data_IF_105770776533
#
_entry.id   IF_105770776533
#
_cell.length_a   1.000
_cell.length_b   1.000
_cell.length_c   1.000
_cell.angle_alpha   90.00
_cell.angle_beta   90.00
_cell.angle_gamma   90.00
#
_symmetry.space_group_name_H-M   'P 1'
#
loop_
_entity.id
_entity.type
_entity.pdbx_description
1 polymer ?
#
# COMPACT_ATOMS: atom_id res chain seq x y z
N UNK A 1 22.26 -58.52 67.11
CA UNK A 1 20.91 -59.32 67.60
C UNK A 1 20.57 -59.51 65.87
N UNK A 2 20.21 -60.85 65.87
CA UNK A 2 19.73 -61.96 64.74
C UNK A 2 18.95 -61.56 63.62
N UNK A 3 19.14 -62.21 62.51
CA UNK A 3 19.02 -62.78 61.65
C UNK A 3 17.40 -62.74 61.51
N UNK A 4 16.39 -62.64 60.36
CA UNK A 4 15.55 -63.27 59.72
C UNK A 4 15.29 -62.65 57.99
N UNK A 5 15.58 -63.99 57.20
CA UNK A 5 14.82 -64.08 56.37
C UNK A 5 13.67 -65.12 55.94
N UNK A 6 12.80 -64.91 55.40
CA UNK A 6 12.55 -65.43 54.02
C UNK A 6 11.73 -65.04 52.93
N UNK A 7 11.34 -65.31 51.73
CA UNK A 7 11.74 -66.34 50.67
C UNK A 7 11.35 -66.12 49.65
N UNK A 8 11.93 -66.97 48.44
CA UNK A 8 11.83 -66.74 46.99
C UNK A 8 11.00 -67.36 46.31
N UNK A 9 10.36 -67.42 45.94
CA UNK A 9 9.28 -67.87 44.57
C UNK A 9 9.31 -67.35 42.99
N UNK A 10 10.02 -68.04 42.67
CA UNK A 10 9.57 -67.98 41.19
C UNK A 10 8.46 -68.24 40.26
N UNK A 11 8.14 -66.89 39.16
CA UNK A 11 7.38 -66.89 38.33
C UNK A 11 7.53 -66.90 37.01
N UNK A 12 7.95 -67.01 36.12
CA UNK A 12 7.71 -66.98 34.80
C UNK A 12 7.54 -65.97 33.85
N UNK A 13 8.32 -65.46 33.13
CA UNK A 13 7.92 -64.46 32.33
C UNK A 13 6.92 -64.98 31.10
N UNK A 14 5.95 -64.18 30.53
CA UNK A 14 4.68 -64.68 29.70
C UNK A 14 5.10 -63.27 29.19
N UNK A 15 5.38 -63.30 27.36
CA UNK A 15 4.78 -62.02 26.62
C UNK A 15 3.60 -61.87 26.24
N UNK A 16 3.08 -60.43 26.77
CA UNK A 16 1.80 -59.86 26.27
C UNK A 16 0.96 -59.93 24.83
N UNK A 17 0.18 -60.07 24.59
CA UNK A 17 -0.29 -60.45 23.11
C UNK A 17 -0.33 -58.84 22.62
N UNK A 18 -0.34 -58.18 21.00
CA UNK A 18 -0.37 -57.17 20.52
C UNK A 18 -2.48 -56.61 20.85
N UNK A 19 -2.58 -55.01 20.92
CA UNK A 19 -3.71 -54.37 21.17
C UNK A 19 -4.60 -55.09 20.16
N UNK A 20 -5.78 -55.08 20.13
CA UNK A 20 -6.75 -54.80 19.28
C UNK A 20 -7.31 -53.63 18.86
N UNK A 21 -7.82 -53.16 17.53
CA UNK A 21 -7.80 -52.29 17.17
C UNK A 21 -9.25 -51.32 17.59
N UNK A 22 -10.12 -51.91 18.88
CA UNK A 22 -10.84 -51.54 19.17
C UNK A 22 -10.69 -50.76 20.33
N UNK A 23 -9.48 -50.87 20.95
CA UNK A 23 -9.56 -50.38 22.08
C UNK A 23 -9.23 -48.43 22.07
N UNK A 24 -9.17 -48.11 20.89
CA UNK A 24 -9.06 -46.30 20.50
C UNK A 24 -10.70 -45.97 20.29
N UNK A 25 -11.44 -46.81 19.72
CA UNK A 25 -12.74 -46.35 20.17
C UNK A 25 -13.29 -46.34 21.58
N UNK A 26 -13.63 -47.08 22.06
CA UNK A 26 -13.35 -47.19 23.49
C UNK A 26 -13.24 -45.83 24.60
N UNK A 27 -12.08 -45.23 24.05
CA UNK A 27 -11.07 -44.26 24.91
C UNK A 27 -12.19 -42.56 24.11
N UNK A 28 -12.75 -42.93 23.23
CA UNK A 28 -13.15 -41.78 22.91
C UNK A 28 -14.91 -41.57 22.84
N UNK A 29 -15.56 -42.47 23.23
CA UNK A 29 -16.89 -43.00 23.69
C UNK A 29 -16.91 -42.67 25.18
N UNK A 30 -15.42 -43.00 26.12
CA UNK A 30 -15.84 -42.76 27.68
C UNK A 30 -15.70 -41.23 27.64
N UNK A 31 -14.90 -41.02 26.75
CA UNK A 31 -14.39 -38.74 27.07
C UNK A 31 -16.02 -38.08 26.59
N UNK A 32 -16.68 -38.68 25.60
CA UNK A 32 -17.82 -37.90 24.90
C UNK A 32 -19.06 -38.76 26.53
N UNK A 33 -18.87 -39.64 26.86
CA UNK A 33 -19.92 -40.14 28.05
C UNK A 33 -19.64 -39.67 29.53
N UNK A 34 -18.30 -39.41 29.87
CA UNK A 34 -17.96 -38.65 31.00
C UNK A 34 -17.20 -37.74 30.91
N UNK A 35 -17.64 -36.24 30.46
CA UNK A 35 -17.05 -35.07 29.91
C UNK A 35 -17.11 -34.50 31.24
N UNK A 36 -17.77 -34.83 32.49
CA UNK A 36 -17.87 -34.48 33.84
C UNK A 36 -16.43 -35.60 34.75
N UNK A 37 -15.67 -34.51 35.07
CA UNK A 37 -14.82 -35.86 36.02
C UNK A 37 -15.36 -36.55 37.15
N UNK A 38 -15.49 -37.82 37.19
CA UNK A 38 -16.07 -38.70 38.34
C UNK A 38 -15.36 -38.40 39.69
N UNK A 39 -14.57 -37.69 40.04
CA UNK A 39 -14.60 -36.36 41.08
C UNK A 39 -15.48 -35.36 41.19
N UNK A 40 -15.86 -34.94 40.37
CA UNK A 40 -16.84 -33.85 40.36
C UNK A 40 -17.90 -34.24 40.82
N UNK A 41 -18.49 -35.22 40.04
CA UNK A 41 -19.83 -36.36 40.15
C UNK A 41 -19.83 -37.37 41.73
N UNK A 42 -18.74 -37.55 42.47
CA UNK A 42 -18.59 -38.20 43.49
C UNK A 42 -18.55 -37.09 44.22
N UNK A 43 -17.99 -36.05 44.32
CA UNK A 43 -18.23 -34.77 45.42
C UNK A 43 -19.49 -34.16 45.88
N UNK A 44 -20.38 -34.09 44.31
CA UNK A 44 -21.82 -33.48 44.11
C UNK A 44 -22.47 -34.38 45.30
N UNK A 45 -22.31 -36.06 44.93
CA UNK A 45 -23.49 -36.75 45.97
C UNK A 45 -22.71 -37.02 47.02
N UNK A 46 -21.29 -36.50 47.36
CA UNK A 46 -20.99 -36.41 48.61
C UNK A 46 -21.48 -35.24 49.47
N UNK A 47 -21.66 -34.24 48.84
CA UNK A 47 -22.50 -33.18 49.13
C UNK A 47 -23.99 -33.45 49.56
N UNK A 48 -24.47 -34.17 48.30
CA UNK A 48 -25.54 -34.41 48.38
C UNK A 48 -26.10 -35.31 49.57
N UNK A 49 -25.39 -36.06 49.96
CA UNK A 49 -25.34 -37.16 51.24
C UNK A 49 -25.28 -36.58 52.49
N UNK A 50 -24.31 -35.62 52.29
CA UNK A 50 -23.84 -34.64 53.84
C UNK A 50 -25.14 -33.49 53.83
N UNK A 51 -26.20 -33.26 52.46
CA UNK A 51 -27.40 -32.56 53.10
C UNK A 51 -26.80 -31.33 52.62
N UNK A 52 -25.53 -30.56 52.55
CA UNK A 52 -24.84 -29.61 51.65
C UNK A 52 -24.96 -29.27 50.48
N UNK A 53 -25.98 -30.00 49.39
CA UNK A 53 -26.27 -29.82 48.72
C UNK A 53 -27.95 -28.59 48.69
N UNK A 54 -27.40 -27.90 48.13
CA UNK A 54 -28.85 -26.47 48.66
C UNK A 54 -28.34 -25.12 49.01
N UNK A 55 -29.56 -24.39 48.64
CA UNK A 55 -28.91 -23.09 49.07
C UNK A 55 -28.71 -23.21 50.43
N UNK A 56 -28.17 -22.28 51.33
CA UNK A 56 -27.25 -22.07 52.43
C UNK A 56 -28.35 -22.02 53.82
N UNK A 57 -28.84 -23.18 54.36
CA UNK A 57 -29.55 -23.26 55.73
C UNK A 57 -29.44 -22.03 56.85
N UNK A 58 -28.31 -21.74 56.83
CA UNK A 58 -27.57 -21.28 58.01
C UNK A 58 -27.41 -19.54 57.75
N UNK A 59 -28.43 -18.68 58.48
CA UNK A 59 -28.62 -17.22 58.48
C UNK A 59 -26.80 -16.47 58.04
N UNK A 60 -25.82 -16.64 58.39
CA UNK A 60 -24.32 -16.65 58.19
C UNK A 60 -23.82 -16.87 56.71
N UNK A 61 -24.12 -18.10 56.05
CA UNK A 61 -23.59 -18.52 55.16
C UNK A 61 -25.31 -17.85 53.99
N UNK A 62 -26.23 -17.56 54.42
CA UNK A 62 -27.07 -16.16 53.60
C UNK A 62 -26.58 -15.14 53.52
N UNK A 63 -25.81 -15.07 54.69
CA UNK A 63 -25.63 -13.32 55.00
C UNK A 63 -24.27 -13.69 53.43
N UNK A 64 -23.55 -14.40 53.94
CA UNK A 64 -22.27 -14.37 52.87
C UNK A 64 -22.38 -14.57 51.20
N UNK A 65 -23.88 -15.45 51.04
CA UNK A 65 -24.33 -15.44 49.53
C UNK A 65 -24.83 -14.09 49.00
N UNK A 66 -25.42 -13.48 50.42
CA UNK A 66 -25.87 -11.95 49.91
C UNK A 66 -25.01 -11.17 49.44
N UNK A 67 -23.98 -10.86 49.75
CA UNK A 67 -22.69 -10.09 50.39
C UNK A 67 -21.98 -10.37 48.90
N UNK A 68 -21.79 -11.98 48.79
CA UNK A 68 -20.92 -12.10 47.48
C UNK A 68 -22.05 -11.52 46.12
N UNK A 69 -23.12 -12.17 46.08
CA UNK A 69 -24.18 -11.60 44.99
C UNK A 69 -23.63 -10.03 44.99
N UNK A 70 -24.07 -9.01 45.65
CA UNK A 70 -24.43 -7.79 46.05
C UNK A 70 -22.84 -7.56 45.31
N UNK A 71 -21.46 -7.59 45.50
CA UNK A 71 -20.13 -7.43 45.56
C UNK A 71 -20.00 -7.84 43.85
N UNK A 72 -20.25 -9.39 42.98
CA UNK A 72 -20.91 -9.50 41.89
C UNK A 72 -21.06 -8.59 41.33
N UNK A 73 -22.15 -7.47 41.50
CA UNK A 73 -23.21 -7.07 40.92
C UNK A 73 -22.66 -5.84 40.99
N UNK A 74 -22.23 -5.40 42.12
CA UNK A 74 -21.21 -4.06 41.57
C UNK A 74 -20.06 -4.09 40.93
N UNK A 75 -19.31 -5.36 40.95
CA UNK A 75 -17.81 -5.62 39.62
C UNK A 75 -19.09 -5.16 38.27
N UNK A 76 -20.18 -6.24 38.35
CA UNK A 76 -20.43 -6.07 36.68
C UNK A 76 -21.06 -4.80 36.29
N UNK A 77 -21.82 -3.70 37.32
CA UNK A 77 -22.36 -2.95 37.42
C UNK A 77 -21.27 -1.67 36.95
N UNK A 78 -19.78 -2.16 37.69
CA UNK A 78 -18.73 -0.57 37.62
C UNK A 78 -18.60 -0.95 35.69
N UNK A 79 -17.84 -1.97 35.99
CA UNK A 79 -17.50 -2.59 34.47
C UNK A 79 -18.48 -2.43 33.33
N UNK A 80 -19.54 -2.26 33.67
CA UNK A 80 -20.64 -1.90 32.50
C UNK A 80 -20.58 -0.59 32.30
N UNK A 81 -20.29 0.99 33.56
CA UNK A 81 -20.41 1.25 33.31
C UNK A 81 -19.17 1.95 32.78
N UNK A 82 -18.45 1.71 33.14
CA UNK A 82 -16.46 1.92 32.14
C UNK A 82 -16.79 1.51 31.17
N UNK A 83 -17.58 0.77 30.29
CA UNK A 83 -17.91 0.09 28.96
C UNK A 83 -18.01 0.71 28.29
N UNK A 84 -19.03 1.83 28.79
CA UNK A 84 -20.26 2.35 28.36
C UNK A 84 -19.59 3.88 27.79
N UNK A 85 -18.10 4.57 28.61
CA UNK A 85 -17.85 5.56 28.45
C UNK A 85 -16.61 5.60 27.76
N UNK A 86 -15.79 4.50 27.65
CA UNK A 86 -14.49 4.08 26.97
C UNK A 86 -15.16 4.01 25.60
N UNK A 87 -15.98 3.16 24.74
CA UNK A 87 -16.52 2.80 23.90
C UNK A 87 -16.91 3.99 22.75
N UNK A 88 -17.38 5.12 23.34
CA UNK A 88 -17.64 6.30 22.47
C UNK A 88 -16.85 7.17 22.58
N UNK A 89 -16.07 7.36 23.31
CA UNK A 89 -14.62 7.97 23.03
C UNK A 89 -13.53 7.90 22.13
N UNK A 90 -13.28 6.62 21.89
CA UNK A 90 -12.38 5.83 21.14
C UNK A 90 -13.19 6.68 19.60
N UNK A 91 -14.42 6.26 19.58
CA UNK A 91 -15.49 6.36 18.52
C UNK A 91 -15.19 7.68 17.83
N UNK A 92 -15.19 8.79 18.99
CA UNK A 92 -15.31 9.72 18.27
C UNK A 92 -13.91 10.76 18.31
N UNK A 93 -12.46 10.10 18.69
CA UNK A 93 -11.55 10.70 18.53
C UNK A 93 -11.18 10.25 17.17
N UNK A 94 -11.97 8.77 16.18
CA UNK A 94 -11.41 8.37 15.36
C UNK A 94 -12.38 9.28 14.23
N UNK A 95 -13.60 9.67 14.36
CA UNK A 95 -14.11 10.46 13.66
C UNK A 95 -13.64 11.68 13.39
N UNK A 96 -13.08 11.89 14.79
CA UNK A 96 -12.24 13.53 14.58
C UNK A 96 -10.96 13.27 13.64
N UNK A 97 -10.52 12.11 14.14
CA UNK A 97 -9.32 12.20 12.97
C UNK A 97 -9.77 11.96 11.68
N UNK A 98 -10.68 11.30 11.28
CA UNK A 98 -11.15 10.90 10.14
C UNK A 98 -11.60 12.38 9.18
N UNK A 99 -12.43 12.89 10.14
CA UNK A 99 -12.86 14.53 9.22
C UNK A 99 -11.34 15.41 9.67
N UNK A 100 -10.43 15.38 10.07
CA UNK A 100 -9.08 15.94 9.81
C UNK A 100 -8.52 16.02 8.70
N UNK A 101 -8.35 14.38 8.87
CA UNK A 101 -7.41 13.82 7.31
C UNK A 101 -8.64 14.30 6.26
N UNK A 102 -9.82 14.11 6.17
CA UNK A 102 -10.63 14.56 4.76
C UNK A 102 -10.55 15.76 4.38
N UNK A 103 -10.61 16.87 5.58
CA UNK A 103 -10.39 18.00 5.54
C UNK A 103 -9.04 18.37 5.20
N UNK A 104 -7.89 17.98 5.31
CA UNK A 104 -6.36 17.94 4.91
C UNK A 104 -6.50 17.54 3.92
N UNK A 105 -6.92 16.33 3.33
CA UNK A 105 -7.26 15.87 2.23
C UNK A 105 -7.65 16.66 1.06
N UNK A 106 -8.45 17.45 1.43
CA UNK A 106 -9.37 18.10 0.39
C UNK A 106 -8.73 19.67 0.23
N UNK A 107 -7.83 20.01 1.13
CA UNK A 107 -7.10 21.43 0.91
C UNK A 107 -6.05 21.09 0.08
N UNK A 108 -5.41 20.01 0.34
CA UNK A 108 -4.30 19.36 -0.67
C UNK A 108 -4.51 19.14 -1.95
N UNK A 109 -5.77 18.79 -2.48
CA UNK A 109 -5.95 18.29 -3.74
C UNK A 109 -6.81 20.22 -4.13
N UNK A 110 -7.59 20.92 -4.08
CA UNK A 110 -7.15 22.18 -3.85
C UNK A 110 -6.05 22.99 -4.17
N UNK A 111 -4.78 23.06 -3.54
CA UNK A 111 -3.74 23.06 -3.49
C UNK A 111 -2.73 22.39 -4.97
N UNK A 112 -2.98 21.68 -5.13
CA UNK A 112 -2.80 20.44 -6.44
C UNK A 112 -3.35 21.44 -7.73
N UNK A 113 -4.66 21.44 -7.64
CA UNK A 113 -5.58 21.91 -8.77
C UNK A 113 -5.20 23.70 -8.90
N UNK A 114 -4.66 24.34 -7.61
CA UNK A 114 -4.35 25.68 -8.35
C UNK A 114 -3.04 25.70 -8.56
N UNK A 115 -2.20 24.66 -8.30
CA UNK A 115 -0.88 24.58 -8.98
C UNK A 115 -1.11 24.28 -10.20
N UNK A 116 -1.57 23.39 -10.87
CA UNK A 116 -1.81 23.10 -12.05
C UNK A 116 -2.58 23.93 -12.47
N UNK A 117 -3.16 24.48 -12.37
CA UNK A 117 -3.70 25.54 -13.15
C UNK A 117 -2.86 27.12 -13.22
N UNK A 118 -1.98 27.33 -12.37
CA UNK A 118 -1.08 28.24 -12.40
C UNK A 118 -0.07 28.02 -13.63
N UNK A 119 0.25 26.49 -13.68
CA UNK A 119 1.34 26.26 -14.69
C UNK A 119 0.92 26.34 -15.65
N UNK A 120 -0.42 25.95 -16.30
CA UNK A 120 -1.24 26.15 -17.04
C UNK A 120 -0.97 27.68 -17.74
N UNK A 121 -1.13 28.21 -17.10
CA UNK A 121 -1.09 29.92 -17.08
C UNK A 121 -0.14 30.41 -17.35
N UNK A 122 0.76 30.03 -16.78
CA UNK A 122 2.62 30.41 -16.99
C UNK A 122 2.62 30.00 -17.91
N UNK A 123 2.66 28.67 -18.82
CA UNK A 123 2.77 28.13 -20.05
C UNK A 123 2.21 28.92 -21.22
N UNK A 124 0.87 29.47 -21.26
CA UNK A 124 0.27 29.94 -21.78
C UNK A 124 0.52 31.18 -22.42
N UNK A 125 1.02 31.88 -21.19
CA UNK A 125 1.80 33.48 -21.02
C UNK A 125 3.06 33.00 -21.75
N UNK A 126 3.79 32.36 -21.50
CA UNK A 126 5.28 31.79 -22.35
C UNK A 126 4.92 31.73 -23.52
N UNK A 127 4.23 30.57 -23.79
CA UNK A 127 3.58 30.42 -25.52
C UNK A 127 3.65 31.76 -26.41
N UNK A 128 2.66 32.62 -25.76
CA UNK A 128 2.34 33.53 -26.91
C UNK A 128 3.43 34.53 -26.54
N UNK A 129 4.49 34.82 -25.44
CA UNK A 129 5.60 35.60 -25.46
C UNK A 129 7.08 34.97 -26.65
N UNK A 130 6.89 33.82 -26.70
CA UNK A 130 7.72 33.05 -27.76
C UNK A 130 6.97 33.47 -29.23
N UNK A 131 5.83 33.21 -29.29
CA UNK A 131 5.17 33.80 -30.58
C UNK A 131 5.82 34.64 -31.00
N UNK A 132 5.55 35.85 -30.27
CA UNK A 132 5.48 37.55 -30.55
C UNK A 132 7.15 37.97 -30.60
N UNK A 133 8.07 36.87 -30.02
CA UNK A 133 9.72 37.50 -29.89
C UNK A 133 10.09 36.69 -30.08
N UNK A 134 10.19 35.42 -30.18
CA UNK A 134 10.96 34.16 -30.61
C UNK A 134 11.55 33.91 -32.15
N UNK A 135 10.41 34.39 -33.39
CA UNK A 135 10.90 33.60 -34.47
C UNK A 135 11.07 32.17 -34.66
N UNK A 136 11.58 31.86 -35.86
CA UNK A 136 11.97 30.63 -35.98
C UNK A 136 12.77 29.87 -35.06
N UNK A 137 13.70 30.84 -34.75
CA UNK A 137 15.12 29.99 -33.48
C UNK A 137 14.15 29.78 -32.12
N UNK A 138 13.10 30.76 -31.94
CA UNK A 138 12.13 30.74 -30.47
C UNK A 138 11.47 29.56 -30.60
N UNK A 139 10.64 29.16 -31.73
CA UNK A 139 9.78 27.77 -31.68
C UNK A 139 11.01 26.57 -31.57
N UNK A 140 11.69 26.79 -32.14
CA UNK A 140 12.97 25.67 -32.38
C UNK A 140 13.34 24.93 -30.57
N UNK A 141 13.64 26.45 -29.90
CA UNK A 141 14.05 26.14 -28.80
C UNK A 141 12.79 26.02 -27.88
N UNK A 142 11.99 26.45 -28.09
CA UNK A 142 10.58 26.07 -27.15
C UNK A 142 10.42 24.72 -27.63
N UNK A 143 10.49 23.77 -28.70
CA UNK A 143 9.96 22.88 -28.94
C UNK A 143 10.98 21.34 -28.15
N UNK A 144 12.42 21.81 -28.62
CA UNK A 144 13.49 21.59 -27.84
C UNK A 144 13.57 21.30 -26.27
N UNK A 145 12.89 22.50 -25.76
CA UNK A 145 12.55 22.66 -24.08
C UNK A 145 11.83 21.94 -23.60
N UNK A 146 10.35 21.46 -24.74
CA UNK A 146 9.71 20.88 -24.43
C UNK A 146 8.28 21.71 -23.86
N UNK A 147 8.60 23.32 -24.40
CA UNK A 147 7.37 24.32 -23.78
C UNK A 147 6.22 23.89 -24.55
N UNK A 148 6.38 23.13 -25.98
CA UNK A 148 4.98 23.65 -26.48
C UNK A 148 4.88 22.09 -26.78
N UNK A 149 3.27 21.74 -27.19
CA UNK A 149 2.64 20.64 -27.53
C UNK A 149 3.85 20.06 -28.80
N UNK A 150 3.74 18.69 -28.83
CA UNK A 150 4.30 18.22 -30.18
C UNK A 150 3.18 16.93 -30.42
N UNK A 151 2.75 16.86 -31.78
CA UNK A 151 1.99 16.00 -32.86
C UNK A 151 2.71 15.37 -33.71
N UNK A 152 3.02 14.22 -33.50
CA UNK A 152 3.31 13.53 -34.34
C UNK A 152 3.11 11.39 -34.41
N UNK A 153 3.52 10.68 -35.32
CA UNK A 153 3.51 9.67 -35.40
C UNK A 153 4.17 9.03 -34.17
N UNK A 154 3.85 8.14 -33.86
CA UNK A 154 5.02 7.29 -32.70
C UNK A 154 4.63 5.67 -31.91
N UNK A 155 4.46 5.53 -30.86
CA UNK A 155 4.72 4.38 -30.04
C UNK A 155 3.59 4.56 -28.66
N UNK A 156 2.53 3.83 -28.69
CA UNK A 156 1.97 3.93 -27.32
C UNK A 156 1.97 2.85 -26.61
N UNK A 157 3.11 2.70 -25.51
CA UNK A 157 3.02 1.80 -24.77
C UNK A 157 2.31 1.70 -23.28
N UNK A 158 1.83 1.18 -22.50
CA UNK A 158 0.81 0.66 -21.96
C UNK A 158 1.32 -0.62 -20.60
N UNK A 159 2.04 -0.38 -19.12
CA UNK A 159 2.60 -0.60 -18.69
C UNK A 159 1.76 -0.75 -17.33
N UNK A 160 1.09 -1.74 -17.01
CA UNK A 160 0.38 -2.01 -15.86
C UNK A 160 0.89 -3.26 -14.66
N UNK A 161 0.45 -2.98 -13.66
CA UNK A 161 0.76 -4.16 -12.53
C UNK A 161 0.41 -5.51 -13.18
N UNK A 162 0.75 -6.15 -12.11
CA UNK A 162 0.82 -7.75 -12.37
C UNK A 162 -0.82 -7.96 -12.15
N UNK A 163 -1.76 -8.61 -12.37
CA UNK A 163 -3.50 -9.25 -11.46
C UNK A 163 -3.45 -9.25 -10.20
N UNK A 164 -2.20 -9.91 -9.83
CA UNK A 164 -1.93 -10.22 -8.36
C UNK A 164 -1.48 -9.11 -8.00
N UNK A 165 -0.92 -7.91 -8.00
CA UNK A 165 -0.22 -7.41 -7.29
C UNK A 165 -1.00 -6.58 -6.02
N UNK A 166 -1.59 -6.60 -6.05
CA UNK A 166 -3.44 -6.16 -5.03
C UNK A 166 -3.19 -7.05 -4.19
N UNK A 167 -2.82 -8.27 -4.13
CA UNK A 167 -3.45 -9.56 -3.52
C UNK A 167 -2.14 -9.55 -1.68
N UNK A 168 -1.23 -8.70 -1.83
CA UNK A 168 -0.51 -8.10 -0.65
C UNK A 168 -0.97 -6.86 0.00
N UNK A 169 -2.15 -7.60 0.69
CA UNK A 169 -2.70 -6.93 1.37
C UNK A 169 -2.27 -6.43 3.28
N UNK A 170 -1.04 -6.38 3.07
CA UNK A 170 -0.01 -5.60 4.17
C UNK A 170 0.57 -4.19 3.55
N UNK A 171 -0.06 -3.85 4.73
CA UNK A 171 -0.13 -2.30 4.37
C UNK A 171 1.83 -1.78 4.25
N UNK A 172 1.61 -0.37 3.45
CA UNK A 172 2.80 0.02 3.31
C UNK A 172 4.10 -0.25 4.00
N UNK A 173 3.82 -0.84 5.44
CA UNK A 173 4.91 -1.00 6.47
C UNK A 173 4.87 -2.20 6.47
N UNK A 174 4.29 -2.86 6.13
CA UNK A 174 4.10 -4.61 6.46
C UNK A 174 5.30 -5.56 5.92
N UNK A 175 5.61 -5.31 4.77
CA UNK A 175 6.54 -6.04 3.78
C UNK A 175 7.86 -5.19 3.49
N UNK A 176 9.03 -5.72 4.68
CA UNK A 176 10.57 -5.27 4.84
C UNK A 176 10.98 -6.21 3.37
N UNK A 177 10.28 -6.96 2.31
CA UNK A 177 11.13 -7.67 2.17
C UNK A 177 11.06 -7.20 0.21
N UNK A 178 11.79 -7.51 -0.20
CA UNK A 178 11.91 -7.03 -2.01
C UNK A 178 10.91 -8.20 -2.68
N UNK A 179 9.49 -7.47 -2.45
CA UNK A 179 8.36 -8.61 -2.82
C UNK A 179 8.77 -8.70 -4.60
N UNK A 180 8.77 -9.78 -5.22
CA UNK A 180 8.61 -10.28 -6.51
C UNK A 180 6.94 -9.67 -6.92
N UNK A 181 6.06 -8.64 -6.48
CA UNK A 181 4.79 -8.37 -6.61
C UNK A 181 4.26 -8.56 -8.01
N UNK A 182 4.78 -8.49 -9.04
CA UNK A 182 4.71 -7.91 -10.46
C UNK A 182 4.37 -6.69 -10.47
N UNK A 183 4.54 -5.57 -9.22
CA UNK A 183 4.35 -3.94 -8.76
C UNK A 183 5.31 -3.40 -9.98
N UNK A 184 5.03 -2.30 -10.62
CA UNK A 184 5.86 -1.70 -11.61
C UNK A 184 6.45 -0.80 -10.64
N UNK A 185 7.75 -0.41 -10.56
CA UNK A 185 8.31 0.56 -9.92
C UNK A 185 9.05 1.51 -10.79
N UNK A 186 9.33 2.66 -10.05
CA UNK A 186 9.85 4.04 -10.44
C UNK A 186 10.98 4.00 -11.69
N UNK A 187 12.28 2.74 -10.98
CA UNK A 187 13.41 2.58 -11.72
C UNK A 187 12.90 1.38 -12.85
N UNK A 188 11.46 1.26 -12.86
CA UNK A 188 10.96 0.11 -14.37
C UNK A 188 10.83 0.93 -15.37
N UNK A 189 9.94 2.23 -14.94
CA UNK A 189 9.75 3.19 -15.69
C UNK A 189 10.66 4.22 -16.45
N UNK A 190 12.42 4.46 -15.59
CA UNK A 190 13.34 4.70 -15.98
C UNK A 190 13.67 4.28 -16.73
N UNK A 191 13.53 2.66 -16.95
CA UNK A 191 14.45 2.40 -18.08
C UNK A 191 13.67 1.94 -19.35
N UNK A 192 12.25 2.11 -19.44
CA UNK A 192 11.43 2.52 -20.39
C UNK A 192 11.54 3.45 -20.90
N UNK A 193 11.69 4.85 -20.35
CA UNK A 193 12.25 6.00 -20.80
C UNK A 193 12.88 6.35 -21.59
N UNK A 194 14.51 5.70 -20.96
CA UNK A 194 15.64 5.58 -21.27
C UNK A 194 16.07 4.83 -22.70
N UNK A 195 15.39 3.40 -22.46
CA UNK A 195 15.55 2.64 -23.97
C UNK A 195 14.57 3.47 -24.99
N UNK A 196 12.89 4.12 -24.72
CA UNK A 196 12.79 5.01 -25.55
C UNK A 196 13.42 5.88 -26.34
N UNK A 197 13.88 6.81 -25.20
CA UNK A 197 14.87 7.76 -25.74
C UNK A 197 16.38 7.20 -26.72
N UNK A 198 16.92 6.38 -25.91
CA UNK A 198 18.38 5.55 -27.07
C UNK A 198 17.70 4.87 -28.44
N UNK A 199 16.21 4.70 -28.21
CA UNK A 199 15.82 4.03 -29.55
C UNK A 199 15.38 5.37 -30.31
N UNK A 200 15.12 6.53 -30.34
CA UNK A 200 15.45 7.78 -30.92
C UNK A 200 13.65 8.17 -31.07
N UNK A 201 13.24 7.97 -29.68
CA UNK A 201 11.96 8.82 -30.07
C UNK A 201 12.67 10.50 -29.10
N UNK A 202 11.55 11.51 -29.91
CA UNK A 202 11.77 12.99 -30.23
C UNK A 202 10.83 13.64 -29.05
N UNK A 203 9.99 13.14 -28.78
CA UNK A 203 9.34 12.95 -27.46
C UNK A 203 8.50 12.15 -26.49
N UNK A 204 8.76 12.23 -25.26
CA UNK A 204 7.69 11.08 -24.28
C UNK A 204 6.89 11.76 -23.35
N UNK A 205 5.97 11.18 -23.00
CA UNK A 205 4.92 11.89 -21.70
C UNK A 205 4.84 10.37 -21.13
N UNK A 206 4.41 10.41 -19.96
CA UNK A 206 3.65 9.49 -19.32
C UNK A 206 2.55 9.76 -18.34
N UNK A 207 1.45 9.08 -18.86
CA UNK A 207 0.02 9.93 -18.42
C UNK A 207 -0.34 10.94 -18.58
N UNK A 208 0.13 11.33 -19.58
CA UNK A 208 -0.06 13.02 -19.89
C UNK A 208 1.29 13.86 -19.30
N UNK A 209 2.47 13.54 -18.58
CA UNK A 209 3.09 14.33 -17.77
C UNK A 209 4.18 14.12 -19.21
N UNK A 210 4.74 15.19 -19.77
CA UNK A 210 5.58 15.70 -20.79
C UNK A 210 6.91 15.66 -19.87
N UNK A 211 7.87 14.28 -20.49
CA UNK A 211 8.94 14.53 -19.89
C UNK A 211 9.86 15.27 -20.71
N UNK A 212 11.23 16.03 -19.97
CA UNK A 212 12.30 16.64 -20.55
C UNK A 212 13.49 16.23 -20.04
N UNK A 213 14.48 16.91 -20.16
CA UNK A 213 16.24 16.42 -19.86
C UNK A 213 16.05 16.64 -18.33
N UNK A 214 15.42 17.16 -17.53
CA UNK A 214 15.56 17.72 -15.93
C UNK A 214 14.13 17.13 -15.26
N UNK A 215 13.22 16.55 -16.22
CA UNK A 215 12.08 15.71 -15.66
C UNK A 215 12.82 14.46 -14.42
N UNK A 216 12.18 14.43 -13.93
CA UNK A 216 12.19 13.05 -12.50
C UNK A 216 11.21 12.28 -12.30
N UNK A 217 11.51 11.07 -12.50
CA UNK A 217 10.33 9.80 -11.86
C UNK A 217 11.13 9.39 -10.68
N UNK A 218 10.15 8.81 -9.68
CA UNK A 218 10.36 9.06 -7.99
C UNK A 218 10.01 8.06 -7.79
N UNK A 219 10.04 6.91 -6.66
CA UNK A 219 9.22 6.69 -5.69
C UNK A 219 8.74 7.75 -4.51
N UNK A 220 7.27 7.52 -4.21
CA UNK A 220 7.31 8.06 -2.58
C UNK A 220 6.02 6.99 -2.23
N UNK A 221 6.62 6.30 -1.00
CA UNK A 221 5.72 5.17 -0.67
C UNK A 221 5.67 4.13 -2.16
N UNK A 222 4.54 3.31 -2.13
CA UNK A 222 3.90 2.74 -3.30
C UNK A 222 3.45 3.68 -4.73
N UNK A 223 3.35 5.08 -4.73
CA UNK A 223 3.01 5.33 -5.89
C UNK A 223 4.42 6.02 -6.57
N UNK A 224 4.21 5.98 -8.25
CA UNK A 224 5.51 6.45 -8.84
C UNK A 224 4.93 7.77 -8.97
N UNK A 225 6.44 9.28 -8.85
CA UNK A 225 5.87 10.32 -9.17
C UNK A 225 6.49 10.86 -10.47
N UNK A 226 5.88 11.57 -11.13
CA UNK A 226 6.76 12.04 -12.45
C UNK A 226 6.64 13.51 -11.94
N UNK A 227 7.94 13.99 -12.04
CA UNK A 227 8.04 15.72 -11.65
C UNK A 227 7.13 16.21 -10.88
N UNK A 228 6.80 15.43 -9.81
CA UNK A 228 5.97 15.47 -8.01
C UNK A 228 4.69 15.28 -8.60
N UNK A 229 4.47 14.68 -9.86
CA UNK A 229 2.96 14.34 -9.29
C UNK A 229 2.95 13.15 -10.02
N UNK A 230 2.10 12.68 -8.64
CA UNK A 230 1.61 10.96 -8.70
C UNK A 230 1.16 10.27 -9.70
N UNK A 231 1.38 9.48 -10.07
CA UNK A 231 0.83 8.85 -10.88
C UNK A 231 0.55 6.68 -10.74
N UNK A 232 -0.53 6.69 -11.07
CA UNK A 232 -1.06 5.68 -10.88
C UNK A 232 -1.45 4.50 -12.42
N UNK A 233 -1.29 3.11 -11.93
CA UNK A 233 -0.94 2.26 -13.13
C UNK A 233 -2.62 2.48 -13.93
N UNK A 234 -3.03 2.13 -14.65
CA UNK A 234 -2.02 1.74 -16.01
C UNK A 234 -0.59 2.99 -16.44
N UNK A 235 0.54 2.54 -16.62
CA UNK A 235 1.32 3.96 -16.91
C UNK A 235 1.01 3.94 -18.29
N UNK A 236 0.25 4.76 -19.03
CA UNK A 236 0.51 4.79 -20.40
C UNK A 236 1.69 5.97 -20.65
N UNK A 237 2.54 5.11 -21.54
CA UNK A 237 3.85 5.96 -22.29
C UNK A 237 3.47 6.72 -23.14
N UNK A 238 3.61 7.28 -24.16
CA UNK A 238 3.67 7.96 -25.37
C UNK A 238 4.89 8.55 -25.79
N UNK A 239 5.64 8.09 -27.14
CA UNK A 239 6.86 8.27 -27.78
C UNK A 239 6.64 8.95 -28.97
N UNK A 240 6.56 10.24 -28.88
CA UNK A 240 6.53 10.56 -30.71
C UNK A 240 8.34 10.07 -31.27
N UNK A 241 8.38 9.80 -32.25
CA UNK A 241 8.91 9.34 -33.91
C UNK A 241 8.69 8.63 -35.13
N UNK A 242 9.12 7.98 -35.83
CA UNK A 242 9.21 6.71 -36.43
C UNK A 242 8.47 5.64 -35.90
N UNK A 243 7.33 5.57 -36.02
CA UNK A 243 6.46 4.32 -34.78
C UNK A 243 6.91 3.24 -35.25
N UNK A 244 7.30 2.82 -36.57
CA UNK A 244 7.29 1.34 -36.74
C UNK A 244 8.96 1.04 -36.04
N UNK A 245 10.05 1.98 -36.45
CA UNK A 245 11.64 2.11 -36.19
C UNK A 245 11.40 2.31 -34.72
N UNK A 246 10.80 2.76 -34.55
CA UNK A 246 10.98 3.08 -32.59
C UNK A 246 10.99 1.78 -32.26
N UNK A 247 9.62 1.36 -32.67
CA UNK A 247 8.73 0.11 -31.86
C UNK A 247 9.95 -0.73 -31.99
N UNK A 248 10.22 -1.34 -32.94
CA UNK A 248 11.38 -2.47 -32.85
C UNK A 248 12.58 -2.28 -32.73
N UNK A 249 13.08 -1.00 -32.53
CA UNK A 249 14.52 -0.50 -32.03
C UNK A 249 14.24 -0.83 -30.30
N UNK A 250 12.80 -0.11 -30.02
CA UNK A 250 12.73 -0.40 -28.68
C UNK A 250 12.93 -2.01 -28.16
N UNK A 251 12.19 -2.37 -28.80
CA UNK A 251 11.78 -4.09 -28.45
C UNK A 251 13.45 -4.66 -28.81
N UNK A 252 13.93 -4.43 -29.29
CA UNK A 252 15.48 -5.37 -29.49
C UNK A 252 16.22 -4.74 -28.34
N UNK A 253 16.24 -3.48 -27.84
CA UNK A 253 17.07 -2.37 -26.78
C UNK A 253 17.12 -3.62 -25.73
N UNK A 254 18.25 -3.04 -24.51
CA UNK A 254 18.27 -3.71 -23.80
C UNK A 254 17.24 -3.64 -22.67
N UNK A 255 16.80 -2.29 -22.63
CA UNK A 255 15.46 -2.11 -21.49
C UNK A 255 13.44 -2.46 -22.10
N UNK A 256 13.58 -3.19 -23.32
CA UNK A 256 13.01 -3.33 -24.15
C UNK A 256 13.16 -4.97 -23.47
N UNK A 257 13.83 -5.40 -23.98
CA UNK A 257 13.76 -6.93 -23.26
C UNK A 257 14.05 -7.23 -21.88
N UNK A 258 14.81 -5.74 -20.99
CA UNK A 258 14.25 -6.28 -19.46
C UNK A 258 12.55 -6.15 -19.34
N UNK A 259 11.77 -5.43 -19.96
CA UNK A 259 10.33 -5.10 -19.91
C UNK A 259 9.55 -6.64 -20.05
N UNK A 260 10.25 -6.82 -21.62
CA UNK A 260 9.70 -8.61 -21.86
C UNK A 260 9.89 -9.27 -20.37
N UNK A 261 10.90 -9.13 -19.95
CA UNK A 261 11.54 -10.38 -18.69
C UNK A 261 10.39 -10.24 -17.43
N UNK A 262 10.06 -8.65 -17.14
CA UNK A 262 9.20 -8.20 -16.47
C UNK A 262 7.53 -8.86 -16.60
N UNK A 263 7.56 -8.43 -17.82
CA UNK A 263 5.86 -9.33 -18.43
C UNK A 263 6.05 -11.19 -18.00
N UNK A 264 6.85 -11.80 -18.57
CA UNK A 264 7.22 -13.36 -18.46
C UNK A 264 7.31 -13.73 -17.57
N UNK A 265 8.22 -12.98 -16.23
CA UNK A 265 8.55 -13.59 -15.11
C UNK A 265 7.63 -13.20 -13.59
N UNK A 266 6.98 -12.10 -14.31
CA UNK A 266 6.08 -11.13 -13.35
C UNK A 266 4.80 -10.87 -13.28
N UNK A 267 4.61 -11.11 -14.70
CA UNK A 267 3.27 -10.69 -14.87
C UNK A 267 2.79 -9.52 -15.40
N UNK A 268 3.79 -8.63 -14.84
CA UNK A 268 3.26 -7.54 -15.30
C UNK A 268 2.68 -7.13 -16.77
N UNK A 269 1.86 -6.23 -16.89
CA UNK A 269 0.94 -6.18 -18.07
C UNK A 269 1.54 -5.14 -19.29
N UNK A 270 1.91 -5.75 -20.16
CA UNK A 270 2.70 -4.67 -21.30
C UNK A 270 2.09 -4.75 -22.89
N UNK A 271 1.94 -3.97 -23.18
CA UNK A 271 1.57 -3.41 -24.30
C UNK A 271 1.81 -2.42 -25.25
N UNK A 272 2.63 -2.64 -25.98
CA UNK A 272 3.20 -1.72 -27.24
C UNK A 272 2.15 -1.61 -28.62
N UNK A 273 1.76 -0.66 -29.12
CA UNK A 273 1.31 -0.11 -30.51
C UNK A 273 1.73 0.69 -31.12
N UNK A 274 1.45 0.83 -32.02
CA UNK A 274 2.19 2.18 -33.39
C UNK A 274 0.90 2.81 -33.33
N UNK A 275 1.26 4.18 -33.52
CA UNK A 275 -0.08 4.97 -33.82
C UNK A 275 0.54 6.07 -34.62
N UNK A 276 -0.15 6.66 -35.48
CA UNK A 276 -0.28 7.30 -36.63
C UNK A 276 -0.05 8.86 -36.43
N UNK A 277 -1.00 8.82 -35.26
CA UNK A 277 -0.97 10.44 -34.77
C UNK A 277 -1.24 10.23 -33.17
N UNK A 278 -0.82 11.30 -32.32
CA UNK A 278 -0.50 11.01 -31.13
C UNK A 278 -0.35 12.81 -30.74
N UNK A 279 -0.70 13.32 -29.65
CA UNK A 279 -0.21 14.49 -28.66
C UNK A 279 0.16 14.96 -27.85
N UNK A 280 1.48 15.04 -27.52
CA UNK A 280 1.72 15.30 -26.46
C UNK A 280 1.69 16.35 -25.86
N UNK A 281 1.41 16.67 -24.28
CA UNK A 281 1.13 17.80 -23.90
C UNK A 281 2.83 18.54 -24.00
N UNK A 282 2.69 20.21 -23.65
CA UNK A 282 4.05 20.85 -23.09
C UNK A 282 4.17 20.40 -21.69
N UNK A 283 5.77 20.19 -21.58
CA UNK A 283 6.04 20.05 -20.07
C UNK A 283 5.68 20.99 -18.91
N UNK A 284 5.65 20.82 -17.94
CA UNK A 284 5.43 21.78 -16.68
C UNK A 284 6.94 23.05 -17.05
N UNK A 285 6.55 24.05 -17.09
CA UNK A 285 7.16 25.03 -16.62
C UNK A 285 8.54 25.16 -16.09
N UNK A 286 9.85 25.73 -16.68
CA UNK A 286 10.72 25.87 -15.72
C UNK A 286 11.19 26.44 -14.67
N UNK A 287 10.80 26.32 -13.96
CA UNK A 287 11.25 27.61 -12.86
C UNK A 287 12.24 28.24 -12.39
N UNK A 288 12.74 29.07 -12.94
CA UNK A 288 13.80 29.81 -12.86
C UNK A 288 14.15 30.99 -11.61
N UNK A 289 15.05 30.23 -10.51
CA UNK A 289 14.78 31.22 -9.19
C UNK A 289 15.99 32.28 -9.43
N UNK A 290 16.81 32.45 -10.26
CA UNK A 290 18.00 33.76 -10.21
C UNK A 290 18.44 33.07 -11.35
N UNK A 291 18.71 32.48 -12.56
CA UNK A 291 19.17 32.60 -13.53
C UNK A 291 17.93 33.71 -14.60
N UNK A 292 18.75 34.16 -15.47
CA UNK A 292 18.08 35.39 -16.08
C UNK A 292 18.92 35.44 -17.38
N UNK A 293 17.71 35.45 -18.71
CA UNK A 293 17.88 35.23 -20.32
C UNK A 293 19.31 36.48 -20.30
N UNK A 294 20.65 36.30 -20.63
CA UNK A 294 21.54 36.86 -20.87
C UNK A 294 20.56 37.54 -22.43
N UNK A 295 20.60 39.16 -22.10
CA UNK A 295 19.21 39.90 -22.82
C UNK A 295 19.41 39.61 -24.26
N UNK A 296 18.32 39.48 -25.26
CA UNK A 296 18.37 39.98 -26.30
C UNK A 296 17.88 41.65 -26.17
N UNK A 297 18.66 42.51 -26.23
CA UNK A 297 18.34 44.30 -26.19
C UNK A 297 16.86 44.48 -25.71
N UNK A 298 16.67 45.57 -25.21
CA UNK A 298 15.64 46.50 -24.65
C UNK A 298 14.31 45.88 -24.26
N UNK A 299 14.02 46.23 -23.35
CA UNK A 299 13.37 47.48 -22.46
C UNK A 299 13.44 47.13 -20.89
N UNK A 300 13.92 48.05 -20.05
CA UNK A 300 13.78 48.17 -18.56
C UNK A 300 12.10 48.61 -18.52
N UNK A 301 11.46 47.75 -18.49
CA UNK A 301 10.31 47.25 -17.70
C UNK A 301 10.61 47.59 -16.37
N UNK A 302 10.74 48.85 -15.29
CA UNK A 302 10.51 48.51 -14.03
C UNK A 302 9.09 48.45 -13.19
N UNK A 303 8.67 46.50 -12.94
CA UNK A 303 7.83 46.99 -12.20
C UNK A 303 8.93 46.30 -10.67
N UNK A 304 8.87 47.47 -9.93
CA UNK A 304 8.87 47.61 -8.68
C UNK A 304 7.88 46.39 -7.65
N UNK A 305 8.99 45.14 -7.51
CA UNK A 305 7.99 44.11 -6.90
C UNK A 305 8.76 44.76 -5.23
N UNK A 306 7.85 45.24 -4.73
CA UNK A 306 8.12 45.83 -3.52
C UNK A 306 8.69 44.59 -2.31
N UNK A 307 10.00 44.99 -1.60
CA UNK A 307 10.29 44.51 -0.92
C UNK A 307 9.78 44.22 0.27
N UNK A 308 9.05 42.83 0.63
CA UNK A 308 8.70 42.17 1.43
C UNK A 308 9.53 41.49 2.86
N UNK A 309 10.78 42.16 4.15
CA UNK A 309 10.92 42.38 4.62
C UNK A 309 10.30 41.82 5.48
N UNK A 310 9.88 41.37 6.51
CA UNK A 310 10.04 41.07 8.03
C UNK A 310 8.80 39.41 8.22
#
# INVERSE_FOLDING_TARGET
>A
MSQQSPDRSTARSATPPRPRPDASMSLLTNVMEHSLDDGYAQAADRRAAEGTAGLPKTLRAKLGLAAGLVLAAAIVTIGAAQARVEAPAIAKEREELTFRIDAETGLADRLEKDVDRLRDDVGARQREALEKHGGDKGRLTALLAGATEVTGPGVKLVVDDAEEADASGDGPRDSSDFSDTGRVRDRDMQRVVNGLWQSGAEAISINGQRLTAVSAIRAAGDAILVDNKPLAPPYTVLAVGDGQRLSSAFRSSADGQYLEVLKESYGVGVSISVQEEMNLPAAPSLIVRTAEPKGGGTEKGATDTGKGTS
#
